data_IF_444909479104
#
_entry.id   IF_444909479104
#
_cell.length_a   1.000
_cell.length_b   1.000
_cell.length_c   1.000
_cell.angle_alpha   90.00
_cell.angle_beta   90.00
_cell.angle_gamma   90.00
#
_symmetry.space_group_name_H-M   'P 1'
#
loop_
_entity.id
_entity.type
_entity.pdbx_description
1 polymer ?
#
# COMPACT_ATOMS: atom_id res chain seq x y z
N UNK A 1 40.64 46.05 -23.17
CA UNK A 1 40.28 45.31 -21.81
C UNK A 1 40.16 43.49 -21.41
N UNK A 2 40.22 43.12 -23.28
CA UNK A 2 39.65 41.73 -23.91
C UNK A 2 40.91 40.73 -23.31
N UNK A 3 42.13 41.50 -22.50
CA UNK A 3 43.34 40.78 -21.70
C UNK A 3 42.79 39.98 -20.46
N UNK A 4 41.87 41.00 -19.61
CA UNK A 4 42.28 40.28 -18.01
C UNK A 4 41.03 39.32 -18.19
N UNK A 5 39.94 38.40 -18.96
CA UNK A 5 39.40 37.30 -19.20
C UNK A 5 39.99 36.68 -19.30
N UNK A 6 41.16 36.28 -19.28
CA UNK A 6 41.90 35.53 -19.50
C UNK A 6 42.78 34.58 -18.05
N UNK A 7 42.27 35.19 -17.17
CA UNK A 7 43.46 35.02 -15.65
C UNK A 7 42.25 34.06 -14.50
N UNK A 8 40.63 33.79 -15.26
CA UNK A 8 39.60 33.48 -14.13
C UNK A 8 39.53 31.91 -14.89
N UNK A 9 40.49 31.30 -14.10
CA UNK A 9 40.86 29.66 -14.47
C UNK A 9 39.42 28.75 -13.87
N UNK A 10 38.98 28.25 -15.46
CA UNK A 10 37.58 27.43 -15.45
C UNK A 10 38.70 25.80 -14.63
N UNK A 11 39.59 26.20 -13.74
CA UNK A 11 39.99 25.27 -12.81
C UNK A 11 39.15 24.49 -11.86
N UNK A 12 37.53 24.56 -11.52
CA UNK A 12 36.55 24.08 -10.72
C UNK A 12 35.25 23.54 -11.99
N UNK A 13 35.48 23.89 -13.06
CA UNK A 13 34.46 23.50 -13.36
C UNK A 13 33.67 22.20 -14.02
N UNK A 14 34.87 21.68 -14.43
CA UNK A 14 34.59 20.04 -14.34
C UNK A 14 34.33 19.53 -13.02
N UNK A 15 34.76 19.91 -11.87
CA UNK A 15 34.64 18.83 -10.83
C UNK A 15 32.84 19.19 -10.11
N UNK A 16 31.90 19.75 -11.50
CA UNK A 16 30.92 19.87 -10.50
C UNK A 16 30.41 19.11 -11.93
N UNK A 17 30.60 17.72 -12.27
CA UNK A 17 30.44 17.14 -13.07
C UNK A 17 29.92 15.63 -12.10
N UNK A 18 28.27 16.28 -12.65
CA UNK A 18 27.07 15.46 -11.95
C UNK A 18 27.84 14.22 -12.44
N UNK A 19 27.99 13.07 -11.50
CA UNK A 19 28.49 11.87 -11.97
C UNK A 19 27.30 11.18 -12.53
N UNK A 20 27.21 11.22 -14.19
CA UNK A 20 26.79 10.83 -15.20
C UNK A 20 25.53 9.96 -14.67
N UNK A 21 24.31 10.15 -14.27
CA UNK A 21 23.41 8.85 -14.03
C UNK A 21 23.43 7.78 -15.73
N UNK A 22 24.36 7.28 -15.44
CA UNK A 22 24.02 5.99 -16.21
C UNK A 22 22.83 5.41 -15.68
N UNK A 23 21.68 5.93 -16.42
CA UNK A 23 20.54 5.23 -16.34
C UNK A 23 21.02 3.71 -17.06
N UNK A 24 21.82 2.73 -16.46
CA UNK A 24 21.40 1.30 -16.77
C UNK A 24 19.89 1.35 -16.87
N UNK A 25 19.41 0.90 -18.06
CA UNK A 25 18.23 0.56 -18.06
C UNK A 25 18.54 -0.56 -17.32
N UNK A 26 17.18 -0.50 -16.27
CA UNK A 26 16.58 -1.73 -15.38
C UNK A 26 16.12 -2.35 -16.84
N UNK A 27 16.67 -2.80 -17.30
CA UNK A 27 15.72 -3.91 -18.70
C UNK A 27 15.12 -4.64 -17.18
N UNK A 28 14.25 -4.66 -16.88
CA UNK A 28 13.09 -5.35 -16.33
C UNK A 28 13.30 -6.26 -17.17
N UNK A 29 13.42 -7.76 -16.57
CA UNK A 29 13.88 -9.13 -17.24
C UNK A 29 12.33 -9.41 -18.65
N UNK A 30 12.49 -9.64 -19.19
CA UNK A 30 11.36 -9.51 -20.61
C UNK A 30 10.39 -10.46 -20.27
N UNK A 31 10.36 -11.58 -19.31
CA UNK A 31 9.98 -12.39 -19.09
C UNK A 31 10.47 -12.83 -17.18
N UNK A 32 9.34 -12.24 -16.28
CA UNK A 32 9.42 -12.43 -15.15
C UNK A 32 9.24 -14.18 -14.80
N UNK A 33 10.55 -15.17 -14.67
CA UNK A 33 10.30 -16.77 -14.35
C UNK A 33 9.84 -16.57 -13.12
N UNK A 34 8.25 -16.52 -12.89
CA UNK A 34 7.61 -16.69 -11.64
C UNK A 34 7.54 -18.08 -11.74
N UNK A 35 8.06 -18.49 -10.96
CA UNK A 35 7.31 -20.06 -10.07
C UNK A 35 5.87 -19.76 -9.92
N UNK A 36 5.32 -20.91 -10.56
CA UNK A 36 3.78 -20.78 -9.98
C UNK A 36 3.16 -21.20 -8.93
N UNK A 37 4.00 -21.27 -7.97
CA UNK A 37 4.15 -21.35 -6.50
C UNK A 37 3.58 -19.73 -5.61
N UNK A 38 4.84 -18.95 -6.42
CA UNK A 38 5.43 -18.07 -6.22
C UNK A 38 4.33 -16.87 -6.72
N UNK A 39 3.99 -16.20 -7.60
CA UNK A 39 2.59 -15.98 -8.78
C UNK A 39 1.55 -16.58 -7.89
N UNK A 40 1.07 -17.69 -7.26
CA UNK A 40 -0.10 -17.46 -5.98
C UNK A 40 -0.33 -16.98 -4.88
N UNK A 41 0.98 -17.15 -4.58
CA UNK A 41 1.36 -16.21 -3.32
C UNK A 41 1.33 -15.02 -3.72
N UNK A 42 2.29 -14.54 -4.71
CA UNK A 42 1.99 -12.73 -4.51
C UNK A 42 0.37 -12.27 -4.79
N UNK A 43 -0.21 -12.84 -5.95
CA UNK A 43 -1.33 -12.39 -5.94
C UNK A 43 -2.34 -12.85 -4.89
N UNK A 44 -1.96 -13.46 -4.41
CA UNK A 44 -3.20 -13.40 -3.14
C UNK A 44 -2.82 -12.64 -2.16
N UNK A 45 -1.27 -11.96 -1.79
CA UNK A 45 -1.24 -10.79 -1.17
C UNK A 45 -1.82 -9.69 -2.10
N UNK A 46 -1.41 -9.55 -2.97
CA UNK A 46 -2.14 -8.31 -3.47
C UNK A 46 -3.79 -8.32 -3.95
N UNK A 47 -4.23 -8.98 -3.77
CA UNK A 47 -5.80 -8.97 -3.16
C UNK A 47 -6.10 -9.06 -1.95
N UNK A 48 -5.55 -9.62 -0.94
CA UNK A 48 -5.95 -9.32 0.44
C UNK A 48 -5.18 -7.77 0.65
N UNK A 49 -4.29 -7.05 0.47
CA UNK A 49 -3.73 -5.90 0.14
C UNK A 49 -4.81 -5.12 -0.35
N UNK A 50 -5.52 -5.20 -1.54
CA UNK A 50 -6.55 -4.09 -2.28
C UNK A 50 -7.85 -4.41 -1.26
N UNK A 51 -8.17 -5.50 -0.67
CA UNK A 51 -9.11 -5.84 0.02
C UNK A 51 -9.59 -4.85 1.13
N UNK A 52 -7.91 -4.57 1.95
CA UNK A 52 -8.12 -4.24 2.86
C UNK A 52 -7.95 -2.87 2.53
N UNK A 53 -7.30 -2.22 1.50
CA UNK A 53 -7.38 -0.79 1.40
C UNK A 53 -8.97 -0.41 0.76
N UNK A 54 -10.01 -1.42 0.27
CA UNK A 54 -11.48 -1.07 -0.28
C UNK A 54 -12.04 -1.21 1.52
N UNK A 55 -11.77 -2.11 2.63
CA UNK A 55 -12.59 -1.90 3.81
C UNK A 55 -12.18 -1.01 4.27
N UNK A 56 -11.35 -0.10 4.66
CA UNK A 56 -10.59 0.92 5.12
C UNK A 56 -11.69 2.17 4.70
N UNK A 57 -11.31 2.08 3.06
CA UNK A 57 -12.25 2.98 2.22
C UNK A 57 -14.04 3.34 2.85
N UNK A 58 -14.29 2.01 2.43
CA UNK A 58 -15.64 1.60 3.16
C UNK A 58 -16.13 1.79 4.46
N UNK A 59 -15.11 1.58 5.71
CA UNK A 59 -15.73 2.18 6.91
C UNK A 59 -15.25 3.44 7.19
N UNK A 60 -14.72 4.28 6.63
CA UNK A 60 -13.98 6.04 6.52
C UNK A 60 -15.69 6.36 5.63
N UNK A 61 -16.17 5.82 4.55
CA UNK A 61 -17.60 5.93 3.89
C UNK A 61 -18.67 6.08 5.38
N UNK A 62 -18.92 4.69 5.38
CA UNK A 62 -19.70 4.35 6.74
C UNK A 62 -20.11 5.80 7.45
N UNK A 63 -18.76 5.87 8.20
CA UNK A 63 -18.60 7.14 9.54
C UNK A 63 -19.05 8.21 8.73
N UNK A 64 -18.47 8.68 7.51
CA UNK A 64 -18.80 10.15 7.16
C UNK A 64 -20.50 9.63 6.76
N UNK A 65 -21.18 8.99 6.49
CA UNK A 65 -22.92 8.97 6.04
C UNK A 65 -23.21 9.03 7.30
N UNK A 66 -22.68 7.85 7.98
CA UNK A 66 -23.56 8.45 9.16
C UNK A 66 -23.37 9.73 10.39
N UNK A 67 -21.94 10.19 10.43
CA UNK A 67 -22.01 11.55 10.84
C UNK A 67 -22.90 12.46 10.04
N UNK A 68 -23.20 12.18 9.21
CA UNK A 68 -23.94 13.09 7.92
C UNK A 68 -25.64 13.41 8.05
N UNK A 69 -26.18 12.27 8.67
CA UNK A 69 -27.27 11.73 8.70
C UNK A 69 -28.16 11.55 7.81
N UNK A 70 -27.60 10.87 6.90
CA UNK A 70 -27.09 10.05 5.34
C UNK A 70 -27.73 8.99 5.65
N UNK A 71 -28.17 7.78 6.71
CA UNK A 71 -28.54 6.41 6.63
C UNK A 71 -29.54 6.77 8.25
N UNK A 72 -30.71 5.92 7.92
CA UNK A 72 -31.23 5.66 9.08
C UNK A 72 -30.92 4.86 10.26
N UNK A 73 -31.00 4.38 11.60
CA UNK A 73 -30.96 3.75 12.84
C UNK A 73 -30.76 2.16 11.60
N UNK A 74 -31.66 1.46 11.32
CA UNK A 74 -31.98 0.50 10.42
C UNK A 74 -30.77 0.19 9.94
N UNK A 75 -30.48 1.04 8.90
CA UNK A 75 -29.25 1.10 7.17
C UNK A 75 -28.33 0.82 8.73
N UNK A 76 -28.03 1.82 9.42
CA UNK A 76 -26.50 1.53 10.03
C UNK A 76 -26.19 0.59 10.60
N UNK A 77 -27.37 -0.25 11.21
CA UNK A 77 -26.89 -1.45 12.19
C UNK A 77 -26.88 -2.66 10.80
N UNK A 78 -27.80 -2.72 9.74
CA UNK A 78 -27.37 -3.38 8.32
C UNK A 78 -26.04 -3.36 7.84
N UNK A 79 -25.27 -1.97 8.34
CA UNK A 79 -24.31 -1.59 7.55
C UNK A 79 -22.89 -2.21 8.57
N UNK A 80 -23.47 -2.30 9.48
CA UNK A 80 -22.42 -2.75 10.76
C UNK A 80 -22.27 -4.21 10.29
N UNK A 81 -23.25 -4.62 10.77
CA UNK A 81 -23.79 -6.30 9.91
C UNK A 81 -22.86 -6.82 8.89
N UNK A 82 -22.69 -6.10 8.11
CA UNK A 82 -22.56 -6.59 6.53
C UNK A 82 -21.03 -6.31 7.00
N UNK A 83 -19.96 -5.03 7.68
CA UNK A 83 -18.35 -5.20 8.01
C UNK A 83 -18.15 -6.57 8.68
N UNK A 84 -19.02 -6.53 9.84
CA UNK A 84 -18.60 -7.59 10.06
C UNK A 84 -18.86 -9.15 9.76
N UNK A 85 -19.48 -9.50 8.82
CA UNK A 85 -19.90 -10.87 7.61
C UNK A 85 -18.70 -10.43 6.66
N UNK A 86 -18.48 -9.61 6.49
CA UNK A 86 -17.19 -9.10 5.34
C UNK A 86 -15.46 -9.46 5.78
N UNK A 87 -15.56 -9.14 7.25
CA UNK A 87 -14.05 -9.14 8.02
C UNK A 87 -13.89 -10.54 8.55
N UNK A 88 -14.88 -11.09 9.18
CA UNK A 88 -14.90 -12.35 9.12
C UNK A 88 -14.42 -13.27 7.96
N UNK A 89 -15.49 -13.03 6.33
CA UNK A 89 -14.93 -13.73 5.46
C UNK A 89 -13.75 -13.06 4.81
N UNK A 90 -12.92 -12.50 5.06
CA UNK A 90 -11.84 -11.84 4.51
C UNK A 90 -10.21 -12.69 5.41
N UNK A 91 -10.70 -12.88 6.88
CA UNK A 91 -9.91 -13.53 7.51
C UNK A 91 -9.89 -14.94 7.31
N UNK A 92 -11.28 -15.63 6.90
CA UNK A 92 -11.21 -17.21 6.62
C UNK A 92 -10.39 -17.24 5.08
N UNK A 93 -10.39 -16.15 3.90
CA UNK A 93 -9.32 -16.33 2.79
C UNK A 93 -7.88 -15.79 3.36
N UNK A 94 -7.68 -15.31 4.39
CA UNK A 94 -6.22 -15.32 4.57
C UNK A 94 -5.73 -16.85 4.87
N UNK A 95 -6.73 -17.33 5.62
CA UNK A 95 -5.98 -18.74 6.37
C UNK A 95 -5.79 -19.75 5.29
N UNK A 96 -6.86 -19.57 4.48
CA UNK A 96 -7.11 -20.28 2.69
C UNK A 96 -5.90 -20.16 2.25
N UNK A 97 -5.78 -18.96 2.20
CA UNK A 97 -4.50 -18.85 0.86
C UNK A 97 -3.30 -18.10 1.34
N UNK A 98 -2.83 -17.87 2.17
CA UNK A 98 -1.63 -17.71 2.74
C UNK A 98 -1.00 -19.08 4.46
N UNK A 99 -1.87 -19.47 4.74
CA UNK A 99 -1.53 -20.16 5.78
C UNK A 99 -0.23 -21.19 6.03
N UNK A 100 0.86 -20.41 5.57
CA UNK A 100 2.31 -21.11 5.81
C UNK A 100 3.19 -20.12 6.08
N UNK A 101 3.77 -20.01 7.45
CA UNK A 101 4.82 -19.73 8.18
C UNK A 101 5.32 -18.49 7.36
N UNK A 102 4.62 -17.06 7.74
CA UNK A 102 5.10 -16.05 8.42
C UNK A 102 4.17 -15.39 8.78
N UNK A 103 4.02 -14.86 9.99
CA UNK A 103 3.25 -14.61 10.77
C UNK A 103 3.14 -13.06 10.67
N UNK A 104 2.47 -12.35 9.35
CA UNK A 104 2.44 -11.05 9.16
C UNK A 104 1.23 -10.87 10.60
N UNK A 105 1.95 -10.15 10.97
CA UNK A 105 0.89 -9.58 12.22
C UNK A 105 -0.22 -8.81 11.04
N UNK A 106 -1.24 -9.10 10.95
CA UNK A 106 -2.51 -8.53 9.47
C UNK A 106 -2.86 -6.97 10.69
N UNK A 107 -2.75 -6.12 9.63
CA UNK A 107 -2.77 -4.95 10.09
C UNK A 107 -3.98 -4.32 10.58
N UNK A 108 -5.09 -5.05 9.66
CA UNK A 108 -6.49 -4.66 10.36
C UNK A 108 -6.63 -5.00 11.67
N UNK A 109 -5.86 -6.05 11.95
CA UNK A 109 -6.67 -6.81 13.85
C UNK A 109 -5.76 -6.04 14.52
N UNK A 110 -4.26 -5.41 13.94
CA UNK A 110 -3.55 -4.67 14.66
C UNK A 110 -4.40 -3.63 14.97
N UNK A 111 -5.20 -2.54 14.38
CA UNK A 111 -6.00 -1.91 14.46
C UNK A 111 -7.27 -1.74 15.34
N UNK A 112 -7.91 -2.60 15.39
CA UNK A 112 -8.90 -2.88 15.56
C UNK A 112 -8.43 -3.46 17.54
N UNK A 113 -7.55 -4.11 17.94
CA UNK A 113 -7.19 -3.92 19.18
C UNK A 113 -6.39 -2.66 19.43
N UNK A 114 -6.66 -1.78 19.05
CA UNK A 114 -5.62 -0.78 19.81
C UNK A 114 -7.10 0.64 19.75
N UNK A 115 -8.29 0.41 18.88
CA UNK A 115 -8.76 1.53 18.73
C UNK A 115 -10.82 1.48 19.17
N UNK A 116 -10.85 0.49 19.71
CA UNK A 116 -12.44 0.20 19.35
C UNK A 116 -13.36 -0.02 21.18
N UNK A 117 -12.71 0.26 22.26
CA UNK A 117 -13.03 0.25 23.31
C UNK A 117 -12.99 0.93 24.43
N UNK A 118 -12.31 1.77 24.26
CA UNK A 118 -11.96 3.20 25.51
C UNK A 118 -12.49 4.74 24.87
N UNK A 119 -13.42 5.05 25.03
CA UNK A 119 -14.18 6.26 25.17
C UNK A 119 -15.09 6.55 24.04
#
# INVERSE_FOLDING_TARGET
>A
MKALLASVGTEGAEELAFPGRERRPRRLPARVEADERSLQRGLAHLVLVLVEILGELLERQAVRRMSAGSLSDDETEKLGAAFLALHRRVDELYDELVGGEETAEWPMLSGLSRSGLAR
#
